data_IF_960412049181
#
_entry.id   IF_960412049181
#
_cell.length_a   1.000
_cell.length_b   1.000
_cell.length_c   1.000
_cell.angle_alpha   90.00
_cell.angle_beta   90.00
_cell.angle_gamma   90.00
#
_symmetry.space_group_name_H-M   'P 1'
#
loop_
_entity.id
_entity.type
_entity.pdbx_description
1 polymer ?
#
# COMPACT_ATOMS: atom_id res chain seq x y z
N UNK A 1 55.81 31.32 -28.70
CA UNK A 1 56.25 30.99 -27.91
C UNK A 1 55.71 31.28 -26.23
N UNK A 2 54.87 30.60 -25.35
CA UNK A 2 54.71 29.98 -24.93
C UNK A 2 53.00 29.64 -24.03
N UNK A 3 52.29 28.74 -23.65
CA UNK A 3 50.83 28.88 -23.68
C UNK A 3 50.70 29.59 -22.04
N UNK A 4 49.42 30.05 -22.07
CA UNK A 4 48.15 30.64 -21.71
C UNK A 4 48.06 29.26 -19.96
N UNK A 5 48.18 30.58 -18.73
CA UNK A 5 47.88 29.20 -17.69
C UNK A 5 46.43 28.52 -17.19
N UNK A 6 45.15 29.21 -18.57
CA UNK A 6 43.99 28.71 -17.89
C UNK A 6 43.42 27.16 -18.16
N UNK A 7 44.98 26.01 -18.38
CA UNK A 7 44.79 25.11 -18.70
C UNK A 7 45.45 24.54 -17.87
N UNK A 8 44.86 23.19 -17.02
CA UNK A 8 45.75 22.58 -15.92
C UNK A 8 45.27 23.14 -14.25
N UNK A 9 44.47 22.85 -13.97
CA UNK A 9 44.26 22.64 -12.63
C UNK A 9 42.76 21.74 -12.67
N UNK A 10 43.05 20.60 -13.10
CA UNK A 10 41.94 19.51 -12.31
C UNK A 10 40.34 19.57 -11.87
N UNK A 11 39.22 19.25 -12.23
CA UNK A 11 38.58 18.17 -11.74
C UNK A 11 38.23 18.36 -10.28
N UNK A 12 38.01 19.88 -9.95
CA UNK A 12 36.95 19.48 -8.51
C UNK A 12 35.73 18.92 -9.01
N UNK A 13 35.49 17.96 -8.24
CA UNK A 13 34.22 16.51 -8.24
C UNK A 13 33.18 17.24 -8.01
N UNK A 14 32.22 17.76 -8.88
CA UNK A 14 30.72 17.46 -8.04
C UNK A 14 30.12 16.57 -8.05
N UNK A 15 30.90 16.23 -6.34
CA UNK A 15 30.18 15.02 -5.86
C UNK A 15 29.12 15.51 -4.54
N UNK A 16 28.13 16.42 -5.03
CA UNK A 16 26.87 16.60 -4.63
C UNK A 16 25.71 14.92 -4.24
N UNK A 17 26.68 14.32 -2.86
CA UNK A 17 25.44 13.75 -2.59
C UNK A 17 24.69 13.83 -2.15
N UNK A 18 23.58 13.63 -2.44
CA UNK A 18 22.32 14.27 -2.27
C UNK A 18 22.18 12.54 -2.07
N UNK A 19 21.87 12.47 -0.28
CA UNK A 19 21.08 11.40 0.25
C UNK A 19 19.68 11.65 0.16
N UNK A 20 18.94 11.16 -0.72
CA UNK A 20 17.91 10.63 -0.46
C UNK A 20 17.46 10.19 0.79
N UNK A 21 16.69 10.55 1.47
CA UNK A 21 16.07 9.75 2.87
C UNK A 21 15.15 9.05 2.42
N UNK A 22 14.39 8.34 1.80
CA UNK A 22 13.77 7.59 2.17
C UNK A 22 12.54 7.55 3.32
N UNK A 23 12.32 8.08 3.55
CA UNK A 23 11.74 8.22 4.85
C UNK A 23 10.16 6.98 4.75
N UNK A 24 11.36 6.12 5.71
CA UNK A 24 10.34 4.80 6.22
C UNK A 24 8.68 5.21 6.39
N UNK A 25 8.03 4.31 5.34
CA UNK A 25 6.44 4.50 5.36
C UNK A 25 6.25 3.71 7.14
N UNK A 26 5.44 4.79 8.24
CA UNK A 26 5.08 4.25 9.24
C UNK A 26 4.36 2.90 9.37
N UNK A 27 4.42 1.23 9.56
CA UNK A 27 3.72 0.91 9.79
C UNK A 27 2.11 1.12 10.46
N UNK A 28 0.83 0.68 10.41
CA UNK A 28 -0.22 0.74 10.94
C UNK A 28 -0.07 -0.41 11.90
N UNK A 29 -1.28 -0.54 12.51
CA UNK A 29 -1.75 -1.66 13.57
C UNK A 29 -1.88 -3.05 13.08
N UNK A 30 -1.10 -3.40 13.81
CA UNK A 30 -0.65 -5.36 13.33
C UNK A 30 -2.30 -6.10 12.75
N UNK A 31 -3.34 -5.59 13.93
CA UNK A 31 -5.22 -5.75 13.17
C UNK A 31 -5.73 -4.84 13.58
N UNK A 32 -6.47 -4.92 12.46
CA UNK A 32 -7.73 -3.47 12.89
C UNK A 32 -8.71 -4.45 12.03
N UNK A 33 -10.10 -4.16 12.50
CA UNK A 33 -11.34 -4.17 12.01
C UNK A 33 -11.99 -3.54 10.75
N UNK A 34 -12.17 -4.21 9.71
CA UNK A 34 -12.68 -3.04 8.37
C UNK A 34 -14.29 -3.02 8.50
N UNK A 35 -14.78 -2.29 8.18
CA UNK A 35 -15.98 -1.97 7.68
C UNK A 35 -16.57 -3.12 7.07
N UNK A 36 -17.17 -3.33 7.36
CA UNK A 36 -18.01 -4.80 6.12
C UNK A 36 -19.47 -4.54 5.54
N UNK A 37 -20.10 -3.40 6.31
CA UNK A 37 -21.43 -3.03 5.64
C UNK A 37 -22.42 -3.72 6.50
N UNK A 38 -23.49 -4.03 5.95
CA UNK A 38 -24.12 -5.07 6.40
C UNK A 38 -23.95 -6.40 7.03
N UNK A 39 -23.05 -6.88 6.39
CA UNK A 39 -22.41 -8.14 7.03
C UNK A 39 -21.56 -7.99 7.79
N UNK A 40 -21.43 -6.65 8.48
CA UNK A 40 -20.60 -6.65 10.73
C UNK A 40 -19.29 -6.82 9.93
N UNK A 41 -18.48 -6.28 10.69
CA UNK A 41 -17.20 -6.14 10.88
C UNK A 41 -16.15 -7.26 10.64
N UNK A 42 -15.12 -6.83 9.50
CA UNK A 42 -14.09 -8.15 8.74
C UNK A 42 -12.91 -7.97 9.54
N UNK A 43 -12.37 -9.30 10.47
CA UNK A 43 -11.32 -8.95 11.03
C UNK A 43 -10.21 -8.80 9.89
N UNK A 44 -9.19 -8.03 10.34
CA UNK A 44 -8.26 -8.01 9.34
C UNK A 44 -6.93 -7.93 9.67
N UNK A 45 -5.88 -8.97 9.55
CA UNK A 45 -4.50 -9.00 9.79
C UNK A 45 -3.46 -8.16 9.23
N UNK A 46 -3.40 -7.07 9.54
CA UNK A 46 -2.85 -5.96 8.51
C UNK A 46 -1.63 -6.22 8.31
N UNK A 47 -0.46 -6.56 9.47
CA UNK A 47 0.73 -6.55 9.78
C UNK A 47 1.10 -7.67 8.55
N UNK A 48 0.54 -8.93 8.50
CA UNK A 48 0.60 -10.01 7.64
C UNK A 48 0.58 -9.76 6.27
N UNK A 49 -0.36 -8.44 6.05
CA UNK A 49 -0.44 -7.68 4.51
C UNK A 49 1.11 -6.71 4.16
N UNK A 50 1.21 -6.11 5.56
CA UNK A 50 2.22 -5.31 5.49
C UNK A 50 3.97 -6.40 5.15
N UNK A 51 3.95 -6.85 5.72
CA UNK A 51 5.02 -8.17 5.89
C UNK A 51 5.22 -8.69 4.35
N UNK A 52 4.14 -9.20 3.67
CA UNK A 52 4.13 -9.63 2.32
C UNK A 52 3.93 -8.59 1.33
N UNK A 53 3.48 -7.48 1.43
CA UNK A 53 3.24 -6.62 0.31
C UNK A 53 4.66 -5.51 0.22
N UNK A 54 4.76 -4.60 1.84
CA UNK A 54 5.11 -3.65 1.79
C UNK A 54 4.92 -2.56 0.90
N UNK A 55 4.58 -2.50 -0.32
CA UNK A 55 3.87 -1.33 -0.81
C UNK A 55 2.27 -0.94 -0.30
N UNK A 56 2.06 0.25 0.36
CA UNK A 56 0.76 0.56 1.21
C UNK A 56 0.02 1.44 0.15
N UNK A 57 0.55 1.55 -1.11
CA UNK A 57 -0.71 2.08 -1.99
C UNK A 57 -1.30 0.68 -2.80
N UNK A 58 -0.41 -0.33 -2.60
CA UNK A 58 -1.72 -1.76 -3.58
C UNK A 58 -3.17 -1.75 -2.80
N UNK A 59 -3.46 -1.20 -1.38
CA UNK A 59 -4.63 -1.41 -1.01
C UNK A 59 -5.19 0.64 -0.69
N UNK A 60 -4.28 1.49 -0.35
CA UNK A 60 -4.64 2.91 -0.43
C UNK A 60 -4.77 3.71 -1.01
N UNK A 61 -4.21 3.21 -2.30
CA UNK A 61 -4.40 4.25 -3.79
C UNK A 61 -5.89 4.35 -3.64
N UNK A 62 -7.18 4.02 -3.08
CA UNK A 62 -8.42 3.85 -3.10
C UNK A 62 -9.24 4.45 -2.05
N UNK A 63 -8.41 4.12 -0.83
CA UNK A 63 -9.30 4.81 0.44
C UNK A 63 -8.12 5.31 0.83
N UNK A 64 -8.19 6.60 1.91
CA UNK A 64 -7.35 7.16 2.99
C UNK A 64 -6.61 6.03 3.76
N UNK A 65 -5.37 6.48 4.53
CA UNK A 65 -4.99 5.27 5.92
C UNK A 65 -4.52 5.71 6.80
N UNK A 66 -6.21 5.37 6.99
CA UNK A 66 -6.71 5.57 8.17
C UNK A 66 -8.01 4.58 8.61
N UNK A 67 -8.19 4.00 10.12
CA UNK A 67 -9.47 3.76 10.15
C UNK A 67 -10.97 4.35 10.14
N UNK A 68 -11.60 3.67 9.49
CA UNK A 68 -12.97 4.08 8.95
C UNK A 68 -12.61 5.03 7.94
N UNK A 69 -12.03 4.93 6.61
CA UNK A 69 -12.33 5.69 5.77
C UNK A 69 -13.40 5.24 4.72
N UNK A 70 -13.02 3.84 4.75
CA UNK A 70 -14.02 3.30 3.70
C UNK A 70 -15.48 3.39 4.45
N UNK A 71 -15.71 3.41 5.59
CA UNK A 71 -17.23 3.83 5.94
C UNK A 71 -18.17 5.28 5.47
N UNK A 72 -16.64 6.22 6.04
CA UNK A 72 -17.04 7.66 5.40
C UNK A 72 -16.88 8.09 3.85
N UNK A 73 -16.16 7.31 3.39
CA UNK A 73 -16.14 7.83 1.85
C UNK A 73 -17.26 6.63 1.12
N UNK A 74 -17.95 5.73 1.86
CA UNK A 74 -19.20 5.09 1.34
C UNK A 74 -20.41 6.15 1.77
N UNK A 75 -20.43 6.89 2.69
CA UNK A 75 -21.49 7.86 3.21
C UNK A 75 -21.68 9.03 2.30
N UNK A 76 -20.27 9.21 1.58
CA UNK A 76 -20.17 10.97 1.36
C UNK A 76 -20.36 10.28 -0.38
N UNK A 77 -20.75 9.03 -0.35
CA UNK A 77 -20.91 8.84 -2.25
C UNK A 77 -19.87 8.32 -2.58
N UNK A 78 -18.50 8.91 -2.24
CA UNK A 78 -17.21 8.81 -3.18
C UNK A 78 -16.75 7.45 -3.54
N UNK A 79 -17.57 6.83 -2.62
CA UNK A 79 -17.21 4.60 -2.73
C UNK A 79 -18.46 3.92 -2.88
N UNK A 80 -18.41 3.45 -4.01
CA UNK A 80 -19.36 2.21 -4.02
C UNK A 80 -19.80 1.46 -3.72
N UNK A 81 -20.74 0.13 -2.99
CA UNK A 81 -20.96 -0.58 -2.21
C UNK A 81 -19.48 -1.87 -2.91
N UNK A 82 -19.00 -2.58 -2.22
CA UNK A 82 -18.09 -3.49 -2.26
C UNK A 82 -17.17 -3.11 -3.75
N UNK A 83 -16.88 -1.86 -3.67
CA UNK A 83 -15.42 -1.84 -4.72
C UNK A 83 -14.27 -1.76 -3.98
N UNK A 84 -14.03 -1.18 -2.98
CA UNK A 84 -12.80 -1.74 -2.10
C UNK A 84 -12.58 -3.72 -2.33
N UNK A 85 -13.52 -4.50 -1.24
CA UNK A 85 -13.37 -5.82 -1.46
C UNK A 85 -13.15 -6.36 -2.46
N UNK A 86 -13.28 -5.33 -3.79
CA UNK A 86 -14.06 -6.13 -5.74
C UNK A 86 -12.50 -5.92 -6.08
N UNK A 87 -12.10 -4.61 -5.81
CA UNK A 87 -11.00 -4.70 -6.46
C UNK A 87 -9.35 -4.67 -6.16
N UNK A 88 -9.61 -4.73 -4.86
CA UNK A 88 -8.48 -4.86 -3.47
C UNK A 88 -8.37 -6.28 -3.11
N UNK A 89 -9.16 -6.54 -2.86
CA UNK A 89 -8.98 -7.81 -1.43
C UNK A 89 -9.23 -9.18 -2.77
N UNK A 90 -10.22 -9.28 -2.51
CA UNK A 90 -10.90 -10.41 -3.55
C UNK A 90 -10.18 -10.50 -5.42
N UNK A 91 -9.75 -9.63 -5.56
CA UNK A 91 -8.76 -9.37 -6.97
C UNK A 91 -7.09 -10.28 -6.51
N UNK A 92 -6.91 -9.45 -5.80
CA UNK A 92 -5.56 -10.38 -5.15
C UNK A 92 -5.66 -11.87 -4.84
N UNK A 93 -6.40 -12.05 -4.19
CA UNK A 93 -6.71 -13.26 -3.23
C UNK A 93 -6.75 -14.31 -4.48
N UNK A 94 -7.96 -13.83 -5.37
CA UNK A 94 -8.18 -14.75 -6.81
C UNK A 94 -6.74 -15.11 -7.76
N UNK A 95 -6.11 -14.07 -7.74
CA UNK A 95 -4.75 -13.69 -8.72
C UNK A 95 -3.46 -14.50 -7.96
N UNK A 96 -3.44 -14.19 -6.73
CA UNK A 96 -2.63 -15.49 -5.99
C UNK A 96 -3.24 -16.97 -6.00
N UNK A 97 -4.15 -17.01 -5.86
CA UNK A 97 -4.94 -18.24 -5.72
C UNK A 97 -4.69 -19.24 -7.32
N UNK A 98 -4.65 -18.30 -8.03
CA UNK A 98 -4.60 -19.05 -9.33
C UNK A 98 -3.64 -18.93 -9.71
N UNK A 99 -2.32 -18.19 -9.61
CA UNK A 99 -1.07 -18.60 -9.99
C UNK A 99 0.12 -19.65 -8.42
N UNK A 100 -1.40 -19.98 -7.81
CA UNK A 100 -0.69 -21.45 -6.91
C UNK A 100 -0.02 -21.03 -6.04
N UNK A 101 -0.16 -19.66 -5.60
CA UNK A 101 0.72 -19.18 -4.47
C UNK A 101 -0.09 -18.87 -3.32
N UNK A 102 0.15 -18.79 -2.04
CA UNK A 102 -0.35 -18.43 -0.73
C UNK A 102 -1.46 -17.31 -1.08
N UNK A 103 -2.37 -17.21 -0.66
CA UNK A 103 -3.82 -16.43 -0.99
C UNK A 103 -4.66 -16.55 0.20
N UNK A 104 -5.45 -15.36 0.46
CA UNK A 104 -6.29 -14.83 1.73
C UNK A 104 -7.35 -15.92 1.04
N UNK A 105 -8.49 -15.52 1.90
CA UNK A 105 -10.20 -15.72 1.29
C UNK A 105 -10.74 -15.46 0.68
N UNK A 106 -11.36 -15.87 -0.15
CA UNK A 106 -12.02 -15.86 -1.57
C UNK A 106 -13.65 -15.57 -1.29
N UNK A 107 -14.21 -16.29 -0.03
CA UNK A 107 -15.58 -16.21 -0.04
C UNK A 107 -16.17 -15.70 1.22
N UNK A 108 -17.53 -14.93 0.69
CA UNK A 108 -17.78 -14.11 1.92
C UNK A 108 -17.81 -14.50 3.51
N UNK A 109 -18.17 -15.95 3.42
CA UNK A 109 -18.07 -16.09 4.53
C UNK A 109 -17.12 -16.37 5.91
N UNK A 110 -16.15 -16.37 4.84
CA UNK A 110 -14.41 -16.38 5.56
C UNK A 110 -13.74 -15.24 5.69
N UNK A 111 -14.67 -13.89 5.09
CA UNK A 111 -14.32 -12.51 5.96
C UNK A 111 -15.19 -12.33 6.52
N UNK A 112 -16.37 -12.60 6.53
CA UNK A 112 -17.37 -12.19 7.43
C UNK A 112 -17.60 -13.54 8.32
N UNK A 113 -17.07 -13.61 9.56
CA UNK A 113 -17.25 -14.35 10.73
C UNK A 113 -18.54 -13.77 11.01
N UNK A 114 -19.34 -14.51 11.48
CA UNK A 114 -20.65 -14.15 12.48
C UNK A 114 -19.92 -14.63 14.00
#
# INVERSE_FOLDING_TARGET
>A
MKPNPLIITVATALLGVWVVIAAAAKPGPDHIDIYGGTSGKVPFPHARHQERIQDCNVCHSVFARESGAIKRMKEQGALKPKKVMNLQCIKCHKNEKRAGKPYGPVTCSTCHVK
#
